data_IF_047164904012
#
_entry.id   IF_047164904012
#
_cell.length_a   1.000
_cell.length_b   1.000
_cell.length_c   1.000
_cell.angle_alpha   90.00
_cell.angle_beta   90.00
_cell.angle_gamma   90.00
#
_symmetry.space_group_name_H-M   'P 1'
#
loop_
_entity.id
_entity.type
_entity.pdbx_description
1 polymer ?
#
# COMPACT_ATOMS: atom_id res chain seq x y z
N UNK A 1 -10.28 27.06 5.96
CA UNK A 1 -9.31 26.12 4.78
C UNK A 1 -8.55 25.31 5.72
N UNK A 2 -8.15 25.81 6.98
CA UNK A 2 -7.43 25.35 7.78
C UNK A 2 -8.08 23.66 8.40
N UNK A 3 -9.38 23.96 8.21
CA UNK A 3 -9.87 22.69 9.17
C UNK A 3 -10.59 21.54 7.95
N UNK A 4 -10.60 21.86 6.65
CA UNK A 4 -10.54 21.02 5.64
C UNK A 4 -9.16 20.13 5.48
N UNK A 5 -7.89 21.16 5.54
CA UNK A 5 -6.74 20.15 5.69
C UNK A 5 -6.25 19.44 6.77
N UNK A 6 -6.66 19.79 7.97
CA UNK A 6 -6.91 18.91 9.35
C UNK A 6 -8.26 17.42 8.79
N UNK A 7 -8.84 17.68 8.30
CA UNK A 7 -9.90 16.79 8.03
C UNK A 7 -9.11 15.45 6.83
N UNK A 8 -8.30 15.90 6.02
CA UNK A 8 -7.52 14.86 5.35
C UNK A 8 -6.79 13.44 5.85
N UNK A 9 -6.67 14.09 7.22
CA UNK A 9 -6.06 12.66 7.44
C UNK A 9 -6.86 11.89 9.27
N UNK A 10 -6.44 10.88 9.15
CA UNK A 10 -7.51 9.41 9.69
C UNK A 10 -7.44 10.37 11.10
N UNK A 11 -9.13 9.68 11.46
CA UNK A 11 -9.47 9.92 12.61
C UNK A 11 -8.51 9.65 13.72
N UNK A 12 -7.90 8.78 14.16
CA UNK A 12 -6.94 8.28 15.19
C UNK A 12 -5.83 9.32 15.24
N UNK A 13 -5.19 9.77 14.07
CA UNK A 13 -4.11 10.55 14.09
C UNK A 13 -4.63 12.06 14.80
N UNK A 14 -6.03 12.64 14.16
CA UNK A 14 -6.54 13.81 14.28
C UNK A 14 -6.99 13.94 15.90
N UNK A 15 -7.22 12.67 16.60
CA UNK A 15 -7.53 12.89 17.83
C UNK A 15 -6.35 12.96 19.16
N UNK A 16 -5.06 13.28 17.90
CA UNK A 16 -4.07 13.22 19.19
C UNK A 16 -2.77 14.25 18.91
N UNK A 17 -3.08 14.99 17.30
CA UNK A 17 -2.44 16.21 16.63
C UNK A 17 -2.97 17.11 15.99
N UNK A 18 -4.50 17.16 15.99
CA UNK A 18 -5.49 17.42 15.14
C UNK A 18 -5.42 19.19 15.65
N UNK A 19 -5.41 19.61 17.08
CA UNK A 19 -5.26 20.93 17.64
C UNK A 19 -4.40 21.35 16.99
N UNK A 20 -3.35 20.86 17.72
CA UNK A 20 -1.54 21.26 17.25
C UNK A 20 -1.67 21.67 16.18
N UNK A 21 -1.39 20.90 14.91
CA UNK A 21 -1.95 20.97 13.86
C UNK A 21 -2.48 22.06 13.05
N UNK A 22 -3.87 21.88 13.72
CA UNK A 22 -4.61 24.02 13.08
C UNK A 22 -4.03 24.26 13.37
N UNK A 23 -3.36 24.70 15.03
CA UNK A 23 -2.69 26.09 15.13
C UNK A 23 -1.06 26.10 14.21
N UNK A 24 -0.58 25.50 13.71
CA UNK A 24 0.41 25.59 13.02
C UNK A 24 0.10 25.77 12.03
N UNK A 25 -1.12 25.76 11.21
CA UNK A 25 -1.76 26.10 10.08
C UNK A 25 -2.76 27.26 9.86
N UNK A 26 -2.70 27.56 10.86
CA UNK A 26 -2.90 29.27 11.18
C UNK A 26 -2.04 29.97 11.30
N UNK A 27 -1.02 29.79 11.91
CA UNK A 27 0.28 30.73 11.91
C UNK A 27 1.01 30.61 10.10
N UNK A 28 1.02 29.27 9.88
CA UNK A 28 1.56 29.39 8.79
C UNK A 28 1.15 29.76 7.59
N UNK A 29 2.03 30.73 6.64
CA UNK A 29 2.07 31.25 5.38
C UNK A 29 1.29 30.22 4.40
N UNK A 30 -0.08 30.00 4.02
CA UNK A 30 -0.83 28.83 3.29
C UNK A 30 -0.22 28.98 1.49
N UNK A 31 0.78 28.19 1.24
CA UNK A 31 1.22 28.45 0.09
C UNK A 31 0.52 26.93 -1.07
N UNK A 32 0.51 27.28 -2.02
CA UNK A 32 0.05 26.04 -2.64
C UNK A 32 1.06 24.51 -2.37
N UNK A 33 2.99 25.02 -2.46
CA UNK A 33 3.25 23.87 -1.75
C UNK A 33 3.70 23.13 -1.00
N UNK A 34 3.00 24.22 0.18
CA UNK A 34 2.27 23.71 1.46
C UNK A 34 1.13 22.86 1.65
N UNK A 35 0.45 23.25 0.94
CA UNK A 35 -0.67 22.47 0.74
C UNK A 35 -0.50 21.24 -0.23
N UNK A 36 0.18 20.81 -1.24
CA UNK A 36 0.85 19.79 -1.69
C UNK A 36 1.52 19.31 -0.56
N UNK A 37 2.31 19.15 -0.02
CA UNK A 37 3.05 18.47 0.86
C UNK A 37 2.15 18.22 1.82
N UNK A 38 1.15 18.74 2.58
CA UNK A 38 0.38 18.71 3.54
C UNK A 38 -0.34 17.03 3.19
N UNK A 39 -1.46 17.29 1.65
CA UNK A 39 -1.80 16.29 1.40
C UNK A 39 -1.17 14.60 0.90
N UNK A 40 0.06 15.17 0.40
CA UNK A 40 0.83 14.21 0.06
C UNK A 40 1.17 13.33 1.76
N UNK A 41 1.79 13.74 2.57
CA UNK A 41 1.76 13.78 4.18
C UNK A 41 0.21 12.92 4.36
N UNK A 42 -1.02 13.46 4.28
CA UNK A 42 -2.14 12.95 4.73
C UNK A 42 -2.51 11.27 4.14
N UNK A 43 -2.01 11.34 2.77
CA UNK A 43 -2.19 10.41 1.69
C UNK A 43 -1.09 9.28 2.47
N UNK A 44 0.29 9.65 2.49
CA UNK A 44 1.17 8.72 3.31
C UNK A 44 0.70 8.06 4.74
N UNK A 45 0.15 8.91 5.17
CA UNK A 45 -0.75 8.50 6.91
C UNK A 45 -1.62 7.52 5.95
N UNK A 46 -2.43 7.82 5.29
CA UNK A 46 -3.44 6.53 4.88
C UNK A 46 -3.37 5.42 4.14
N UNK A 47 -2.36 5.37 3.56
CA UNK A 47 -1.45 4.43 3.11
C UNK A 47 -0.94 3.07 3.72
N UNK A 48 -0.10 4.27 5.04
CA UNK A 48 0.61 3.17 6.36
C UNK A 48 -1.18 2.54 6.98
N UNK A 49 -2.14 3.76 7.26
CA UNK A 49 -3.27 2.77 8.34
C UNK A 49 -3.61 1.78 7.44
N UNK A 50 -3.94 1.48 5.91
CA UNK A 50 -4.62 1.22 5.05
C UNK A 50 -3.22 0.02 4.47
N UNK A 51 -2.61 -0.36 4.86
CA UNK A 51 -1.09 -0.97 3.98
C UNK A 51 -1.20 -2.21 3.69
N UNK A 52 -2.10 -2.95 4.31
CA UNK A 52 -2.57 -4.62 4.04
C UNK A 52 -3.34 -4.37 2.62
N UNK A 53 -4.34 -3.20 2.53
CA UNK A 53 -5.23 -3.08 1.32
C UNK A 53 -4.67 -2.32 0.02
N UNK A 54 -3.86 -1.48 0.53
CA UNK A 54 -2.84 -0.66 -0.67
C UNK A 54 -1.85 -1.98 -1.39
N UNK A 55 -1.07 -2.97 -0.41
CA UNK A 55 -0.08 -3.77 -0.70
C UNK A 55 -0.99 -5.05 -1.48
N UNK A 56 -2.43 -5.05 -1.49
CA UNK A 56 -3.05 -6.24 -1.86
C UNK A 56 -3.78 -5.23 -3.43
N UNK A 57 -4.06 -4.40 -3.46
CA UNK A 57 -4.33 -3.83 -4.81
C UNK A 57 -3.37 -3.68 -5.59
N UNK A 58 -2.13 -3.23 -5.42
CA UNK A 58 -0.80 -2.95 -5.72
C UNK A 58 -0.61 -4.41 -6.31
N UNK A 59 -0.54 -5.37 -5.86
CA UNK A 59 -0.40 -6.85 -6.35
C UNK A 59 -1.45 -7.14 -7.26
N UNK A 60 -2.67 -7.01 -7.16
CA UNK A 60 -3.91 -7.23 -8.29
C UNK A 60 -3.09 -6.23 -9.22
N UNK A 61 -2.70 -4.80 -9.33
CA UNK A 61 -2.54 -4.19 -10.35
C UNK A 61 -1.03 -4.60 -11.24
N UNK A 62 -0.11 -5.40 -10.54
CA UNK A 62 0.73 -5.73 -11.12
C UNK A 62 0.86 -7.44 -11.82
N UNK A 63 -0.44 -7.94 -10.97
CA UNK A 63 -0.91 -8.96 -11.85
C UNK A 63 -1.66 -9.18 -12.91
N UNK A 64 -2.33 -7.77 -13.05
CA UNK A 64 -2.98 -7.58 -14.65
C UNK A 64 -2.12 -7.18 -15.04
N UNK A 65 -1.13 -6.14 -15.01
CA UNK A 65 0.35 -5.99 -15.62
C UNK A 65 0.73 -6.70 -16.62
N UNK A 66 1.24 -7.53 -15.55
CA UNK A 66 1.74 -8.79 -16.01
C UNK A 66 1.05 -10.09 -17.44
N UNK A 67 -0.11 -9.66 -16.71
CA UNK A 67 -1.16 -10.44 -17.60
C UNK A 67 -1.29 -9.76 -18.90
N UNK A 68 -1.82 -8.56 -18.49
CA UNK A 68 -1.71 -7.73 -20.35
C UNK A 68 -0.19 -7.72 -21.26
N UNK A 69 0.86 -8.08 -20.50
CA UNK A 69 2.24 -8.06 -21.11
C UNK A 69 2.30 -9.70 -22.06
N UNK A 70 1.89 -10.46 -21.25
CA UNK A 70 2.13 -11.78 -21.52
C UNK A 70 1.24 -12.06 -22.17
N UNK A 71 -0.09 -11.63 -22.66
CA UNK A 71 -1.10 -11.66 -23.43
C UNK A 71 -0.47 -11.52 -25.24
N UNK A 72 0.20 -9.62 -25.11
CA UNK A 72 0.58 -8.94 -25.99
C UNK A 72 1.61 -9.69 -26.86
N UNK A 73 2.65 -10.41 -25.72
CA UNK A 73 3.86 -11.03 -25.95
C UNK A 73 3.67 -12.78 -26.44
N UNK A 74 2.29 -13.27 -26.69
CA UNK A 74 2.04 -14.46 -27.44
C UNK A 74 2.50 -15.46 -26.22
N UNK A 75 2.79 -15.20 -24.70
CA UNK A 75 3.27 -16.23 -23.68
C UNK A 75 2.48 -17.10 -23.14
N UNK A 76 1.41 -16.51 -23.44
CA UNK A 76 0.03 -17.21 -22.48
C UNK A 76 -0.29 -18.98 -22.70
N UNK A 77 0.18 -19.10 -23.75
CA UNK A 77 -0.38 -20.34 -24.55
C UNK A 77 1.04 -21.60 -23.14
N UNK A 78 0.09 -22.03 -22.35
CA UNK A 78 0.73 -23.15 -21.77
C UNK A 78 1.62 -22.93 -20.01
N UNK A 79 1.34 -21.62 -20.15
CA UNK A 79 2.31 -21.36 -18.66
C UNK A 79 1.61 -21.64 -17.34
N UNK A 80 0.52 -22.67 -17.50
CA UNK A 80 0.24 -23.21 -16.26
C UNK A 80 0.68 -24.25 -16.54
N UNK A 81 1.66 -24.84 -17.12
CA UNK A 81 1.53 -26.31 -17.10
C UNK A 81 3.11 -25.80 -17.34
N UNK A 82 4.40 -26.74 -16.99
CA UNK A 82 5.86 -27.05 -17.24
C UNK A 82 6.24 -25.67 -17.73
N UNK A 83 7.13 -24.94 -17.64
CA UNK A 83 7.65 -23.52 -18.39
C UNK A 83 8.63 -24.47 -19.44
N UNK A 84 8.02 -24.46 -20.80
CA UNK A 84 9.05 -25.42 -21.46
C UNK A 84 10.50 -23.94 -22.00
N UNK A 85 10.11 -22.68 -21.11
CA UNK A 85 11.03 -21.95 -21.95
C UNK A 85 11.48 -20.93 -20.82
N UNK A 86 12.52 -20.00 -20.82
CA UNK A 86 12.67 -19.39 -19.56
C UNK A 86 12.01 -17.94 -19.76
N UNK A 87 11.78 -18.00 -21.09
CA UNK A 87 11.13 -16.37 -21.11
C UNK A 87 9.17 -16.95 -19.83
N UNK A 88 8.58 -18.02 -20.38
CA UNK A 88 7.52 -18.44 -19.87
C UNK A 88 7.81 -18.44 -17.75
N UNK A 89 8.91 -19.03 -17.83
CA UNK A 89 8.79 -19.23 -16.43
C UNK A 89 9.21 -17.73 -15.83
N UNK A 90 9.84 -16.59 -16.30
CA UNK A 90 9.61 -15.32 -15.83
C UNK A 90 8.09 -14.71 -15.95
N UNK A 91 7.66 -14.87 -16.69
CA UNK A 91 6.28 -14.47 -16.90
C UNK A 91 5.34 -15.12 -15.71
N UNK A 92 5.49 -16.40 -15.72
CA UNK A 92 5.04 -17.15 -14.44
C UNK A 92 5.34 -16.43 -12.99
N UNK A 93 6.33 -16.50 -12.59
CA UNK A 93 7.20 -16.24 -11.65
C UNK A 93 6.74 -14.62 -11.06
N UNK A 94 6.67 -13.83 -12.08
CA UNK A 94 6.16 -12.43 -12.57
C UNK A 94 4.90 -12.29 -11.86
N UNK A 95 3.82 -13.36 -12.42
CA UNK A 95 2.39 -13.02 -12.32
C UNK A 95 1.88 -13.57 -10.61
N UNK A 96 2.88 -14.59 -10.90
CA UNK A 96 2.46 -15.49 -9.43
C UNK A 96 3.88 -15.08 -8.19
N UNK A 97 4.62 -14.32 -7.77
CA UNK A 97 5.48 -14.35 -7.00
C UNK A 97 4.96 -13.09 -6.42
N UNK A 98 4.03 -11.95 -6.38
CA UNK A 98 3.13 -11.05 -5.76
C UNK A 98 2.55 -11.76 -4.82
N UNK A 99 2.11 -13.01 -4.68
CA UNK A 99 1.21 -13.77 -3.72
C UNK A 99 1.94 -14.05 -2.33
N UNK A 100 3.05 -15.15 -2.95
CA UNK A 100 3.50 -15.23 -1.31
C UNK A 100 4.15 -14.30 -1.37
N UNK A 101 4.69 -12.93 -1.90
CA UNK A 101 5.14 -12.28 -0.98
C UNK A 101 3.87 -11.37 -0.01
N UNK A 102 2.90 -11.34 -0.41
CA UNK A 102 2.05 -10.75 0.13
C UNK A 102 1.40 -11.58 1.69
N UNK A 103 1.72 -12.64 1.20
CA UNK A 103 0.98 -13.95 2.35
C UNK A 103 1.55 -13.51 3.57
N UNK A 104 3.35 -13.54 3.50
CA UNK A 104 4.67 -13.99 3.82
C UNK A 104 4.64 -12.50 5.09
N UNK A 105 3.99 -10.99 4.36
CA UNK A 105 4.06 -9.83 4.94
C UNK A 105 2.69 -9.89 5.84
N UNK A 106 1.69 -11.00 5.07
CA UNK A 106 0.44 -10.91 5.96
C UNK A 106 0.83 -11.79 7.50
N UNK A 107 1.35 -13.16 7.26
CA UNK A 107 1.95 -14.34 8.62
C UNK A 107 2.60 -13.31 9.18
N UNK A 108 3.56 -12.46 8.65
CA UNK A 108 4.13 -11.70 9.70
C UNK A 108 3.89 -10.44 10.13
N UNK A 109 2.72 -9.78 10.34
CA UNK A 109 2.13 -8.88 10.99
C UNK A 109 1.06 -9.65 12.57
N UNK A 110 0.46 -10.93 11.85
CA UNK A 110 -0.16 -11.90 12.53
C UNK A 110 0.53 -12.05 14.07
N UNK A 111 1.75 -12.72 13.11
CA UNK A 111 3.26 -13.37 14.50
C UNK A 111 3.19 -11.76 15.19
N UNK A 112 3.73 -10.69 14.72
CA UNK A 112 3.91 -9.52 15.99
C UNK A 112 2.70 -8.95 16.72
N UNK A 113 1.97 -9.39 16.09
CA UNK A 113 -0.02 -9.29 16.72
C UNK A 113 0.03 -9.68 18.04
N UNK A 114 0.65 -11.11 17.76
CA UNK A 114 0.24 -12.56 18.76
C UNK A 114 1.57 -12.44 19.98
N UNK A 115 2.42 -11.72 19.45
CA UNK A 115 3.54 -11.68 20.59
C UNK A 115 3.59 -10.16 21.02
N UNK A 116 2.60 -9.39 20.66
CA UNK A 116 2.75 -8.05 21.76
C UNK A 116 1.44 -8.41 22.69
N UNK A 117 0.58 -9.25 22.41
CA UNK A 117 -0.58 -10.03 22.57
C UNK A 117 -0.23 -10.83 23.95
N UNK A 118 0.82 -10.33 24.47
CA UNK A 118 1.86 -11.63 25.61
C UNK A 118 0.84 -12.48 26.73
N UNK A 119 1.37 -13.36 26.80
CA UNK A 119 0.16 -14.56 27.57
C UNK A 119 -0.15 -13.75 28.84
N UNK A 120 -1.24 -13.75 28.80
CA UNK A 120 -2.14 -13.50 30.08
C UNK A 120 -1.71 -14.36 31.40
N UNK A 121 -1.04 -13.74 32.37
CA UNK A 121 -0.77 -14.54 33.24
C UNK A 121 -1.93 -13.89 34.34
#
# INVERSE_FOLDING_TARGET
MTGLLVALFPRKWRASFGEEFAALLEETRLTPAVIIDVVAQAGLLHVRAHRGLVLGLAALGWSACCEVVSVRAGLTANILWAPSTPARAIALAATTGAWPLLAAAAAQRRRRAADQAGPAR
#
